data_IF_540668932781
#
_entry.id   IF_540668932781
#
_cell.length_a   1.000
_cell.length_b   1.000
_cell.length_c   1.000
_cell.angle_alpha   90.00
_cell.angle_beta   90.00
_cell.angle_gamma   90.00
#
_symmetry.space_group_name_H-M   'P 1'
#
loop_
_entity.id
_entity.type
_entity.pdbx_description
1 polymer ?
#
# COMPACT_ATOMS: atom_id res chain seq x y z
N UNK A 1 -21.25 18.89 13.05
CA UNK A 1 -22.20 17.77 12.86
C UNK A 1 -20.92 17.01 12.11
N UNK A 2 -20.59 16.01 12.91
CA UNK A 2 -19.59 14.54 11.96
C UNK A 2 -20.14 14.48 10.80
N UNK A 3 -19.82 14.15 9.72
CA UNK A 3 -20.23 13.52 8.43
C UNK A 3 -19.61 12.30 8.19
N UNK A 4 -19.93 11.53 7.41
CA UNK A 4 -19.31 10.51 6.66
C UNK A 4 -18.64 10.67 5.41
N UNK A 5 -17.48 10.27 5.60
CA UNK A 5 -16.02 10.41 4.52
C UNK A 5 -17.06 10.05 3.03
N UNK A 6 -16.68 11.16 2.26
CA UNK A 6 -17.57 10.99 0.83
C UNK A 6 -16.41 10.16 0.18
N UNK A 7 -15.47 9.35 0.20
CA UNK A 7 -14.94 8.14 -0.57
C UNK A 7 -16.12 6.97 -0.68
N UNK A 8 -16.47 6.45 -1.69
CA UNK A 8 -17.14 5.44 -1.58
C UNK A 8 -16.54 4.33 -0.96
N UNK A 9 -17.98 3.60 -0.37
CA UNK A 9 -17.87 2.36 0.72
C UNK A 9 -17.06 2.74 2.13
N UNK A 10 -16.42 3.93 2.45
CA UNK A 10 -16.15 4.33 3.12
C UNK A 10 -17.17 4.83 4.69
N UNK A 11 -16.97 4.20 5.78
CA UNK A 11 -17.91 4.38 6.87
C UNK A 11 -16.97 5.41 7.66
N UNK A 12 -16.07 5.73 8.01
CA UNK A 12 -15.28 6.45 9.14
C UNK A 12 -15.88 8.13 8.90
N UNK A 13 -16.06 8.46 10.01
CA UNK A 13 -16.38 10.02 10.19
C UNK A 13 -15.44 10.63 9.38
N UNK A 14 -15.95 12.17 9.00
CA UNK A 14 -14.79 13.00 8.47
C UNK A 14 -13.86 13.90 9.50
N UNK A 15 -12.73 14.13 8.65
CA UNK A 15 -11.75 15.02 9.71
C UNK A 15 -11.98 16.39 9.27
N UNK A 16 -12.34 17.02 10.77
CA UNK A 16 -12.94 18.54 10.99
C UNK A 16 -13.85 18.97 9.64
N UNK A 17 -13.62 20.04 8.95
CA UNK A 17 -13.98 20.39 7.84
C UNK A 17 -14.14 19.73 6.59
N UNK A 18 -13.19 19.06 6.44
CA UNK A 18 -13.07 18.32 5.50
C UNK A 18 -14.17 17.32 4.66
N UNK A 19 -14.38 16.79 3.75
CA UNK A 19 -15.20 16.12 2.83
C UNK A 19 -14.91 14.60 3.06
N UNK A 20 -13.65 14.46 3.58
CA UNK A 20 -13.00 12.99 3.54
C UNK A 20 -12.54 12.94 5.16
N UNK A 21 -12.20 11.03 5.41
CA UNK A 21 -11.34 10.70 6.81
C UNK A 21 -9.76 11.09 6.25
N UNK A 22 -9.21 10.89 7.99
CA UNK A 22 -8.14 11.24 7.72
C UNK A 22 -7.01 10.57 6.90
N UNK A 23 -7.71 9.29 6.58
CA UNK A 23 -7.25 8.80 5.10
C UNK A 23 -7.34 8.97 3.81
N UNK A 24 -8.61 9.74 3.46
CA UNK A 24 -9.00 9.61 2.32
C UNK A 24 -8.70 10.94 1.98
N UNK A 25 -8.31 11.74 2.84
CA UNK A 25 -8.26 13.36 2.53
C UNK A 25 -6.67 13.64 1.63
N UNK A 26 -6.32 14.34 0.88
CA UNK A 26 -4.97 14.29 0.18
C UNK A 26 -4.25 15.50 1.54
N UNK A 27 -3.11 14.97 1.07
CA UNK A 27 -1.73 15.52 1.92
C UNK A 27 -1.70 16.93 1.51
N UNK A 28 -1.35 18.03 2.93
CA UNK A 28 -1.02 19.44 2.31
C UNK A 28 0.27 19.49 2.04
N UNK A 29 0.27 20.30 0.96
CA UNK A 29 1.92 20.49 -0.12
C UNK A 29 2.96 20.50 0.76
N UNK A 30 2.94 21.23 2.29
CA UNK A 30 4.06 21.04 2.73
C UNK A 30 3.82 22.34 4.24
N UNK A 31 4.54 21.99 5.07
CA UNK A 31 4.67 22.86 6.55
C UNK A 31 4.17 22.03 7.47
N UNK A 32 3.57 22.58 8.97
CA UNK A 32 3.82 22.09 10.17
C UNK A 32 2.47 21.36 10.10
N UNK A 33 1.41 21.74 8.80
CA UNK A 33 0.30 21.05 8.71
C UNK A 33 0.31 19.33 7.93
N UNK A 34 1.09 19.54 7.00
CA UNK A 34 1.65 18.17 6.19
C UNK A 34 2.12 17.10 7.43
N UNK A 35 3.09 17.50 9.17
CA UNK A 35 3.40 16.63 9.47
C UNK A 35 2.48 16.11 10.58
N UNK A 36 1.93 17.05 11.30
CA UNK A 36 0.88 16.68 11.56
C UNK A 36 -0.90 15.49 11.04
N UNK A 37 -1.06 15.72 9.56
CA UNK A 37 -1.44 15.28 9.19
C UNK A 37 -0.42 13.31 8.31
N UNK A 38 0.77 13.67 8.46
CA UNK A 38 1.21 12.68 8.27
C UNK A 38 0.87 11.71 9.43
N UNK A 39 1.29 12.37 10.62
CA UNK A 39 1.27 11.60 12.45
C UNK A 39 -0.28 11.23 12.30
N UNK A 40 -1.45 11.71 11.99
CA UNK A 40 -2.93 11.03 12.46
C UNK A 40 -2.79 10.21 11.61
N UNK A 41 -2.29 10.43 10.13
CA UNK A 41 -2.61 8.83 9.35
C UNK A 41 -2.29 7.90 9.73
N UNK A 42 -0.68 7.95 9.98
CA UNK A 42 0.00 7.13 10.76
C UNK A 42 -0.67 5.89 12.44
N UNK A 43 -1.27 6.86 12.76
CA UNK A 43 -2.18 6.57 14.14
C UNK A 43 -3.48 5.92 13.21
N UNK A 44 -3.90 6.09 12.76
CA UNK A 44 -5.14 5.60 12.32
C UNK A 44 -4.69 4.25 11.30
N UNK A 45 -3.90 4.07 10.59
CA UNK A 45 -3.23 3.02 10.21
C UNK A 45 -2.96 2.05 11.09
N UNK A 46 -2.09 2.35 12.36
CA UNK A 46 -1.99 1.92 13.43
C UNK A 46 -3.09 0.99 13.68
N UNK A 47 -4.06 1.65 14.11
CA UNK A 47 -5.48 1.92 14.71
C UNK A 47 -6.07 0.31 14.10
N UNK A 48 -6.34 0.56 12.72
CA UNK A 48 -6.62 -0.10 11.74
C UNK A 48 -6.44 -1.67 11.74
N UNK A 49 -5.21 -1.48 11.44
CA UNK A 49 -4.43 -3.07 11.67
C UNK A 49 -4.76 -4.06 13.05
N UNK A 50 -4.70 -2.90 14.21
CA UNK A 50 -4.99 -3.04 15.43
C UNK A 50 -6.72 -4.03 15.60
N UNK A 51 -7.65 -3.17 14.89
CA UNK A 51 -8.77 -3.70 14.82
C UNK A 51 -9.12 -4.97 13.96
N UNK A 52 -7.68 -5.55 13.26
CA UNK A 52 -8.20 -6.82 12.45
C UNK A 52 -8.61 -5.60 10.69
N UNK A 53 -8.75 -4.50 10.38
CA UNK A 53 -9.23 -3.88 9.52
C UNK A 53 -8.28 -3.82 8.40
N UNK A 54 -8.10 -4.97 7.47
CA UNK A 54 -6.45 -3.96 6.52
C UNK A 54 -7.29 -3.62 5.10
N UNK A 55 -7.76 -2.86 5.08
CA UNK A 55 -8.80 -2.51 4.11
C UNK A 55 -8.14 -1.08 4.08
N UNK A 56 -7.44 -0.20 3.12
CA UNK A 56 -6.98 0.99 2.87
C UNK A 56 -7.32 1.25 1.45
N UNK A 57 -8.32 0.89 0.90
CA UNK A 57 -8.56 1.13 -0.64
C UNK A 57 -9.10 3.13 -0.74
N UNK A 58 -8.06 3.19 -1.67
CA UNK A 58 -8.30 4.83 -1.99
C UNK A 58 -7.63 6.09 -0.78
N UNK A 59 -6.65 5.06 0.08
CA UNK A 59 -6.11 5.76 1.21
C UNK A 59 -4.62 6.47 0.27
N UNK A 60 -5.12 7.94 0.78
CA UNK A 60 -3.35 8.44 0.71
C UNK A 60 -2.50 8.84 1.76
N UNK A 61 -1.44 8.31 1.59
CA UNK A 61 -0.04 8.44 2.75
C UNK A 61 1.02 8.98 2.21
N UNK A 62 2.01 9.58 2.76
CA UNK A 62 3.12 10.10 2.24
C UNK A 62 4.07 8.97 2.39
N UNK A 63 4.35 8.34 3.25
CA UNK A 63 5.08 7.07 3.90
C UNK A 63 4.10 6.21 4.48
N UNK A 64 3.95 4.61 3.82
CA UNK A 64 3.59 3.71 4.99
C UNK A 64 4.44 2.89 4.87
N UNK A 65 4.59 2.34 6.51
CA UNK A 65 5.24 1.08 6.41
C UNK A 65 4.52 -0.03 7.08
N UNK A 66 4.70 -0.99 6.94
CA UNK A 66 3.81 -2.36 7.37
C UNK A 66 5.12 -2.90 7.89
N UNK A 67 6.36 -3.12 7.72
CA UNK A 67 7.18 -3.99 8.01
C UNK A 67 7.60 -4.56 9.47
N UNK A 68 8.12 -5.58 9.18
CA UNK A 68 7.95 -6.66 10.73
C UNK A 68 7.00 -7.19 11.11
N UNK A 69 5.43 -6.61 10.48
CA UNK A 69 4.18 -7.22 11.04
C UNK A 69 3.81 -8.34 10.76
N UNK A 70 3.15 -9.11 11.61
CA UNK A 70 2.19 -10.28 10.82
C UNK A 70 0.80 -9.48 10.65
N UNK A 71 0.51 -9.52 9.40
CA UNK A 71 -0.88 -9.72 8.74
C UNK A 71 -1.69 -11.13 8.68
N UNK A 72 -3.12 -10.75 9.50
CA UNK A 72 -3.70 -11.75 9.00
C UNK A 72 -4.18 -11.98 7.75
N UNK A 73 -4.28 -11.15 6.61
CA UNK A 73 -5.23 -11.19 6.03
C UNK A 73 -5.35 -10.83 4.85
N UNK A 74 -5.74 -10.30 3.92
CA UNK A 74 -5.37 -9.64 2.45
C UNK A 74 -5.21 -8.27 2.99
N UNK A 75 -3.89 -7.10 2.43
CA UNK A 75 -3.89 -5.76 2.83
C UNK A 75 -4.10 -5.20 1.46
N UNK A 76 -5.63 -4.80 2.05
CA UNK A 76 -6.33 -3.93 0.34
C UNK A 76 -5.36 -2.42 0.62
N UNK A 77 -4.90 -2.38 -1.01
CA UNK A 77 -4.42 -0.92 -0.88
C UNK A 77 -4.28 -0.55 -2.39
N UNK A 78 -5.68 -1.12 -3.11
CA UNK A 78 -6.26 -0.91 -4.35
C UNK A 78 -6.67 0.64 -4.26
N UNK A 79 -5.94 1.88 -5.49
CA UNK A 79 -6.18 2.60 -5.60
C UNK A 79 -5.86 3.86 -4.71
N UNK A 80 -4.93 3.08 -3.76
CA UNK A 80 -4.42 3.89 -3.18
C UNK A 80 -3.14 4.54 -3.34
N UNK A 81 -2.86 5.90 -2.91
CA UNK A 81 -1.80 6.73 -2.71
C UNK A 81 -0.51 7.07 -1.83
N UNK A 82 0.69 6.63 -2.02
CA UNK A 82 1.68 6.26 -1.56
C UNK A 82 2.89 7.44 -1.81
N UNK A 83 3.17 8.74 -1.31
CA UNK A 83 3.58 9.72 -2.20
C UNK A 83 5.26 9.34 -2.26
N UNK A 84 5.62 9.19 -0.96
CA UNK A 84 7.01 8.50 -1.33
C UNK A 84 6.90 7.28 -1.00
N UNK A 85 7.67 5.99 -0.01
CA UNK A 85 7.70 4.97 -0.33
C UNK A 85 6.64 3.90 0.77
N UNK A 86 6.62 3.00 -0.24
CA UNK A 86 5.99 1.93 0.31
C UNK A 86 6.45 1.04 1.26
N UNK A 87 6.65 0.47 2.33
CA UNK A 87 7.56 -0.52 3.17
C UNK A 87 6.68 -1.97 4.20
N UNK A 88 6.95 -2.96 3.32
CA UNK A 88 6.30 -4.00 3.97
C UNK A 88 8.03 -5.40 3.84
N UNK A 89 8.84 -4.83 4.70
CA UNK A 89 10.20 -5.58 4.70
C UNK A 89 10.15 -6.76 5.85
N UNK A 90 10.54 -7.72 6.06
CA UNK A 90 10.78 -9.00 7.12
C UNK A 90 9.13 -9.01 7.27
N UNK A 91 8.14 -8.93 6.51
CA UNK A 91 7.10 -9.49 6.89
C UNK A 91 6.32 -10.35 6.76
N UNK A 92 5.24 -11.00 7.23
CA UNK A 92 4.21 -12.07 7.41
C UNK A 92 3.00 -11.69 7.16
N UNK A 93 2.69 -11.87 5.70
CA UNK A 93 1.01 -11.52 5.14
C UNK A 93 0.52 -12.92 4.83
N UNK A 94 -0.78 -13.06 5.79
CA UNK A 94 -1.60 -14.42 5.73
C UNK A 94 -2.32 -14.49 3.92
N UNK A 95 -2.44 -13.16 3.52
CA UNK A 95 -2.89 -12.82 2.73
C UNK A 95 -2.36 -12.81 1.05
N UNK A 96 -2.79 -12.06 0.46
CA UNK A 96 -1.99 -10.82 -0.42
C UNK A 96 -2.21 -9.57 -0.65
N UNK A 97 -1.49 -9.09 -0.97
CA UNK A 97 -1.06 -7.31 -1.14
C UNK A 97 -1.91 -6.72 -2.88
N UNK A 98 -2.50 -5.86 -2.53
CA UNK A 98 -3.54 -5.53 -3.71
C UNK A 98 -3.48 -3.71 -3.54
N UNK A 99 -2.29 -3.72 -4.86
CA UNK A 99 -2.38 -2.13 -5.33
C UNK A 99 -3.03 -1.89 -6.32
N UNK A 100 -4.43 -2.71 -7.21
CA UNK A 100 -4.34 -2.27 -8.27
C UNK A 100 -4.87 -0.82 -8.42
N UNK A 101 -4.48 -0.18 -9.43
CA UNK A 101 -4.65 1.26 -9.79
C UNK A 101 -4.11 2.04 -9.48
N UNK A 102 -3.20 1.44 -8.19
CA UNK A 102 -2.36 2.43 -6.65
C UNK A 102 -1.43 2.81 -7.20
N UNK A 103 -0.75 4.00 -6.48
CA UNK A 103 0.21 4.65 -7.09
C UNK A 103 1.60 4.63 -6.04
N UNK A 104 2.46 4.20 -5.68
CA UNK A 104 3.55 4.84 -5.22
C UNK A 104 5.00 5.77 -5.80
N UNK A 105 4.93 6.50 -5.02
CA UNK A 105 5.50 7.76 -5.83
C UNK A 105 7.33 7.58 -5.83
N UNK A 106 7.81 6.88 -4.49
CA UNK A 106 8.98 6.23 -4.58
C UNK A 106 8.76 4.87 -4.82
N UNK A 107 9.92 4.02 -3.81
CA UNK A 107 10.40 2.56 -4.39
C UNK A 107 8.89 1.94 -3.12
N UNK A 108 8.46 0.61 -3.85
CA UNK A 108 7.63 -0.55 -3.16
C UNK A 108 8.95 -1.57 -2.70
N UNK A 109 8.80 -1.64 -1.52
CA UNK A 109 10.16 -2.74 -0.41
C UNK A 109 8.90 -3.73 0.03
N UNK A 110 9.43 -4.89 -0.60
CA UNK A 110 8.89 -6.25 0.20
C UNK A 110 10.38 -7.27 0.61
N UNK A 111 11.43 -6.89 0.59
CA UNK A 111 12.57 -7.86 1.04
C UNK A 111 12.47 -8.78 2.16
N UNK A 112 12.54 -9.76 2.21
CA UNK A 112 12.61 -10.75 3.12
C UNK A 112 11.29 -11.14 3.34
N UNK A 113 10.35 -10.47 3.22
CA UNK A 113 8.92 -10.42 2.98
C UNK A 113 8.35 -12.18 3.11
N UNK A 114 7.39 -12.82 3.87
CA UNK A 114 6.77 -14.03 3.26
C UNK A 114 5.02 -13.72 3.05
N UNK A 115 4.69 -13.36 1.94
CA UNK A 115 3.24 -13.60 1.14
C UNK A 115 2.96 -14.86 0.68
N UNK A 116 1.83 -15.02 2.09
CA UNK A 116 0.95 -17.06 1.67
C UNK A 116 -0.18 -16.60 0.13
N UNK A 117 -0.52 -15.40 0.17
CA UNK A 117 -1.50 -14.77 -1.01
C UNK A 117 -0.36 -14.27 -2.39
N UNK A 118 -1.12 -13.89 -3.39
CA UNK A 118 -0.58 -13.07 -4.46
C UNK A 118 -0.22 -11.43 -4.51
N UNK A 119 0.50 -10.92 -4.95
CA UNK A 119 0.79 -9.35 -4.65
C UNK A 119 0.48 -8.95 -6.71
N UNK A 120 -0.31 -7.86 -6.25
CA UNK A 120 -1.11 -7.32 -7.60
C UNK A 120 -0.68 -5.71 -7.90
N UNK A 121 -0.11 -5.13 -8.94
CA UNK A 121 -0.22 -4.04 -9.16
C UNK A 121 -0.55 -3.42 -10.46
N UNK A 122 -1.80 -4.81 -10.90
CA UNK A 122 -2.33 -4.22 -11.96
C UNK A 122 -2.92 -2.75 -12.39
N UNK A 123 -2.34 -2.38 -13.68
CA UNK A 123 -2.72 -1.00 -13.91
C UNK A 123 -2.18 0.35 -12.85
N UNK A 124 -1.29 -0.33 -12.03
CA UNK A 124 -0.09 0.58 -10.82
C UNK A 124 0.95 1.37 -11.26
N UNK A 125 1.10 2.05 -10.91
CA UNK A 125 2.77 3.34 -10.74
C UNK A 125 3.69 3.21 -10.00
N UNK A 126 4.80 2.97 -10.22
CA UNK A 126 5.83 3.29 -9.04
C UNK A 126 6.65 4.18 -9.70
N UNK A 127 7.28 4.97 -8.76
CA UNK A 127 7.94 6.44 -9.32
C UNK A 127 9.63 6.21 -9.13
N UNK A 128 10.28 4.89 -8.40
CA UNK A 128 10.98 3.86 -7.77
C UNK A 128 11.05 2.65 -8.24
N UNK A 129 11.90 2.30 -7.56
CA UNK A 129 12.12 0.19 -7.53
C UNK A 129 11.14 -0.43 -6.91
N UNK A 130 11.08 -1.25 -7.55
CA UNK A 130 10.09 -2.32 -6.46
C UNK A 130 11.21 -3.46 -6.42
N UNK A 131 10.92 -4.35 -4.92
CA UNK A 131 11.60 -4.88 -4.43
C UNK A 131 11.25 -6.31 -3.83
N UNK A 132 11.44 -7.60 -3.96
CA UNK A 132 11.19 -8.99 -3.76
C UNK A 132 12.34 -9.24 -3.37
N UNK A 133 13.59 -8.96 -2.89
CA UNK A 133 14.42 -9.63 -2.56
C UNK A 133 14.94 -10.45 -1.19
N UNK A 134 15.19 -11.62 -1.75
CA UNK A 134 14.95 -12.68 -0.69
C UNK A 134 13.27 -12.87 -0.26
N UNK A 135 12.33 -12.47 -0.92
CA UNK A 135 10.53 -12.77 -0.63
C UNK A 135 10.53 -13.77 -0.91
N UNK A 136 9.53 -14.19 -0.43
CA UNK A 136 8.91 -15.44 -0.71
C UNK A 136 7.27 -15.26 -0.96
N UNK A 137 6.79 -15.52 -2.21
CA UNK A 137 5.28 -15.39 -2.31
C UNK A 137 4.63 -16.44 -3.02
N UNK A 138 4.31 -16.87 -2.18
CA UNK A 138 3.07 -18.35 -2.72
C UNK A 138 2.19 -18.63 -3.63
N UNK A 139 1.42 -17.57 -3.92
CA UNK A 139 0.84 -17.56 -5.39
C UNK A 139 1.60 -16.58 -6.43
N UNK A 140 0.53 -15.41 -7.04
CA UNK A 140 1.04 -14.69 -8.14
C UNK A 140 1.60 -13.60 -8.02
N UNK A 141 2.27 -13.07 -8.75
CA UNK A 141 2.84 -11.37 -8.59
C UNK A 141 2.30 -11.06 -10.03
N UNK A 142 1.15 -9.91 -10.19
CA UNK A 142 1.04 -9.36 -11.06
C UNK A 142 1.35 -7.81 -11.44
N UNK A 143 2.31 -7.86 -12.53
CA UNK A 143 2.41 -6.72 -12.94
C UNK A 143 1.62 -5.94 -13.99
N UNK A 144 0.65 -6.24 -14.65
CA UNK A 144 0.07 -5.94 -15.67
C UNK A 144 -0.85 -4.59 -15.66
N UNK A 145 -0.11 -4.16 -16.90
CA UNK A 145 0.12 -2.70 -17.04
C UNK A 145 0.36 -1.63 -16.02
N UNK A 146 1.24 -1.96 -15.51
CA UNK A 146 2.56 -1.21 -14.48
C UNK A 146 3.18 -0.40 -14.80
N UNK A 147 3.33 1.13 -14.93
CA UNK A 147 4.60 1.59 -15.16
C UNK A 147 5.24 1.67 -13.99
N UNK A 148 6.46 0.70 -14.29
CA UNK A 148 7.66 1.07 -12.98
C UNK A 148 8.81 2.45 -13.38
N UNK A 149 9.25 3.70 -13.19
CA UNK A 149 9.89 4.70 -13.36
C UNK A 149 11.75 4.02 -13.36
N UNK A 150 11.62 2.75 -12.40
CA UNK A 150 12.94 1.69 -12.24
C UNK A 150 12.84 1.10 -12.34
N UNK A 151 13.74 -0.16 -11.40
CA UNK A 151 14.29 -1.44 -11.25
C UNK A 151 12.66 -2.55 -11.12
N UNK A 152 13.01 -3.50 -11.23
CA UNK A 152 11.91 -4.49 -10.42
C UNK A 152 12.63 -5.49 -10.19
N UNK A 153 13.46 -5.68 -9.09
CA UNK A 153 14.20 -6.88 -8.32
C UNK A 153 13.46 -8.32 -7.70
N UNK A 154 13.85 -9.58 -8.24
CA UNK A 154 13.63 -10.66 -7.44
C UNK A 154 14.71 -11.61 -7.06
N UNK A 155 16.12 -10.91 -6.83
CA UNK A 155 16.97 -11.74 -6.30
C UNK A 155 16.66 -12.26 -5.55
N UNK A 156 16.98 -14.08 -5.60
CA UNK A 156 16.79 -15.39 -4.50
C UNK A 156 15.08 -15.07 -4.17
N UNK A 157 14.33 -14.46 -4.84
CA UNK A 157 12.79 -14.35 -4.03
C UNK A 157 12.39 -16.11 -4.97
N UNK A 158 11.84 -16.58 -3.98
CA UNK A 158 10.57 -17.89 -4.57
C UNK A 158 9.36 -17.03 -4.51
N UNK A 159 8.69 -18.30 -5.67
CA UNK A 159 7.17 -17.62 -6.13
C UNK A 159 6.49 -19.13 -6.64
N UNK A 160 5.67 -19.62 -5.37
CA UNK A 160 4.94 -20.46 -5.64
C UNK A 160 4.08 -20.68 -7.24
N UNK A 161 3.73 -19.46 -7.17
CA UNK A 161 2.77 -19.26 -8.81
C UNK A 161 3.76 -18.69 -9.84
N UNK A 162 2.90 -17.68 -10.92
CA UNK A 162 3.69 -17.30 -11.66
C UNK A 162 3.71 -15.40 -11.57
N UNK A 163 4.76 -15.03 -12.55
CA UNK A 163 5.30 -13.54 -12.57
C UNK A 163 4.62 -13.39 -13.72
N UNK A 164 3.76 -12.09 -14.12
CA UNK A 164 2.81 -11.56 -15.16
C UNK A 164 3.71 -9.93 -15.33
N UNK A 165 4.25 -9.48 -16.71
CA UNK A 165 4.55 -8.48 -16.71
C UNK A 165 3.74 -8.49 -17.96
N UNK A 166 2.53 -8.49 -18.45
CA UNK A 166 1.63 -8.00 -19.31
C UNK A 166 1.36 -6.82 -19.30
N UNK A 167 2.03 -6.00 -20.51
CA UNK A 167 1.81 -4.54 -20.70
C UNK A 167 2.46 -3.30 -19.87
N UNK A 168 3.47 -4.34 -18.87
CA UNK A 168 4.37 -3.56 -17.58
C UNK A 168 5.36 -2.54 -18.62
N UNK A 169 5.99 -1.50 -18.07
CA UNK A 169 7.11 -0.67 -18.75
C UNK A 169 8.04 -0.54 -17.29
#
# INVERSE_FOLDING_TARGET
MRMKCKYAGCESETYQEEDYCILHMDLPPKGDHLELIKKLKEEEVEKKIQDGDLNFKGARFYDVNFSGLHIPGDLVLTQAVVENDFHCLDSEVDGGIWFDQGRVGGHAFFESSLIRGSISFYRGRVGGNISFDHARVDKYVWFEGVDVDGEASFNHCYLGGSISFNKAR
#
